data_IF_693475331890
#
_entry.id   IF_693475331890
#
_cell.length_a   1.000
_cell.length_b   1.000
_cell.length_c   1.000
_cell.angle_alpha   90.00
_cell.angle_beta   90.00
_cell.angle_gamma   90.00
#
_symmetry.space_group_name_H-M   'P 1'
#
loop_
_entity.id
_entity.type
_entity.pdbx_description
1 polymer ?
#
# COMPACT_ATOMS: atom_id res chain seq x y z
N UNK A 1 10.50 16.04 -20.17
CA UNK A 1 10.81 14.22 -20.07
C UNK A 1 10.14 13.55 -21.06
N UNK A 2 11.30 12.44 -20.74
CA UNK A 2 10.59 11.62 -22.10
C UNK A 2 9.23 10.34 -21.22
N UNK A 3 8.30 10.38 -22.08
CA UNK A 3 7.23 9.54 -22.17
C UNK A 3 7.73 8.25 -21.17
N UNK A 4 6.44 7.75 -21.07
CA UNK A 4 6.26 6.19 -20.62
C UNK A 4 6.40 5.24 -21.84
N UNK A 5 6.01 5.77 -22.81
CA UNK A 5 6.03 5.31 -24.51
C UNK A 5 7.49 5.65 -25.23
N UNK A 6 8.41 6.53 -24.96
CA UNK A 6 9.41 6.45 -25.23
C UNK A 6 10.16 5.57 -24.81
N UNK A 7 10.36 5.37 -23.02
CA UNK A 7 11.12 4.30 -22.57
C UNK A 7 11.09 3.45 -22.63
N UNK A 8 9.80 3.16 -22.83
CA UNK A 8 9.72 1.09 -23.52
C UNK A 8 10.15 0.87 -24.92
N UNK A 9 10.09 1.94 -25.79
CA UNK A 9 10.92 1.48 -26.85
C UNK A 9 12.42 1.17 -26.93
N UNK A 10 12.98 2.38 -25.94
CA UNK A 10 14.74 2.87 -25.41
C UNK A 10 14.91 1.50 -25.00
N UNK A 11 13.72 0.91 -23.55
CA UNK A 11 14.80 -0.57 -22.70
C UNK A 11 13.62 -0.92 -21.59
N UNK A 12 13.89 -1.91 -21.48
CA UNK A 12 13.65 -2.81 -20.73
C UNK A 12 12.81 -1.73 -19.05
N UNK A 13 11.34 -1.45 -18.40
CA UNK A 13 11.57 -1.12 -17.43
C UNK A 13 11.07 -2.22 -16.56
N UNK A 14 11.45 -1.97 -15.19
CA UNK A 14 11.15 -2.90 -13.58
C UNK A 14 9.78 -2.44 -13.45
N UNK A 15 9.06 -3.44 -13.13
CA UNK A 15 7.97 -2.94 -11.93
C UNK A 15 8.34 -3.12 -10.55
N UNK A 16 7.70 -2.67 -9.62
CA UNK A 16 8.64 -3.08 -8.14
C UNK A 16 7.96 -4.53 -7.86
N UNK A 17 8.06 -4.83 -6.55
CA UNK A 17 7.75 -6.74 -6.02
C UNK A 17 6.65 -6.43 -5.57
N UNK A 18 6.24 -7.50 -4.89
CA UNK A 18 4.73 -7.71 -3.65
C UNK A 18 4.81 -6.52 -2.62
N UNK A 19 4.14 -5.64 -2.29
CA UNK A 19 3.70 -5.16 -1.16
C UNK A 19 3.86 -5.89 0.13
N UNK A 20 3.09 -6.95 0.34
CA UNK A 20 2.13 -7.46 1.11
C UNK A 20 3.49 -8.38 1.92
N UNK A 21 4.22 -9.05 1.54
CA UNK A 21 5.16 -9.78 1.61
C UNK A 21 6.52 -8.60 2.64
N UNK A 22 6.72 -7.47 1.84
CA UNK A 22 7.70 -6.39 2.44
C UNK A 22 6.41 -6.33 3.84
N UNK A 23 5.07 -5.88 3.93
CA UNK A 23 4.75 -5.47 5.22
C UNK A 23 4.70 -6.58 6.15
N UNK A 24 4.85 -8.14 5.79
CA UNK A 24 4.64 -8.70 7.03
C UNK A 24 6.10 -8.85 7.53
N UNK A 25 7.22 -8.46 6.85
CA UNK A 25 8.67 -8.38 7.87
C UNK A 25 8.76 -7.61 8.75
N UNK A 26 7.54 -6.41 8.94
CA UNK A 26 7.28 -5.18 10.29
C UNK A 26 6.68 -6.04 10.94
N UNK A 27 6.01 -7.38 10.75
CA UNK A 27 5.21 -7.79 12.34
C UNK A 27 4.25 -7.01 13.37
N UNK A 28 3.52 -6.16 12.14
CA UNK A 28 2.73 -5.42 12.72
C UNK A 28 1.23 -6.05 13.15
N UNK A 29 0.91 -5.59 13.98
CA UNK A 29 -0.14 -5.86 15.11
C UNK A 29 -1.32 -5.20 15.33
N UNK A 30 -2.75 -5.44 15.40
CA UNK A 30 -4.02 -4.82 14.95
C UNK A 30 -4.04 -3.20 15.62
N UNK A 31 -3.43 -2.60 16.47
CA UNK A 31 -3.03 -1.62 16.98
C UNK A 31 -2.30 -0.75 16.02
N UNK A 32 -1.45 -1.45 15.67
CA UNK A 32 -0.83 -0.83 13.96
C UNK A 32 -1.28 -0.45 13.06
N UNK A 33 -2.47 -1.34 12.46
CA UNK A 33 -3.60 -0.95 11.27
C UNK A 33 -4.39 -0.08 11.89
N UNK A 34 -4.79 -0.09 13.16
CA UNK A 34 -5.62 0.95 13.62
C UNK A 34 -5.24 2.27 13.61
N UNK A 35 -3.92 2.29 13.98
CA UNK A 35 -3.54 4.08 14.17
C UNK A 35 -4.34 5.04 15.30
N UNK A 36 -4.05 5.79 15.01
CA UNK A 36 -4.80 6.85 15.83
C UNK A 36 -6.14 6.87 15.72
N UNK A 37 -6.11 6.99 14.34
CA UNK A 37 -7.52 7.42 13.77
C UNK A 37 -8.67 6.09 13.89
N UNK A 38 -8.45 4.86 13.96
CA UNK A 38 -9.23 3.85 14.29
C UNK A 38 -9.36 2.93 15.37
N UNK A 39 -8.62 3.57 16.52
CA UNK A 39 -8.93 2.98 17.71
C UNK A 39 -9.84 2.68 18.06
N UNK A 40 -11.16 3.09 17.76
CA UNK A 40 -12.43 2.20 18.54
C UNK A 40 -13.36 1.72 17.96
N UNK A 41 -12.23 1.75 16.26
CA UNK A 41 -13.19 0.53 14.68
C UNK A 41 -13.64 -0.44 15.33
N UNK A 42 -15.21 -0.91 15.01
CA UNK A 42 -16.08 -2.08 16.13
C UNK A 42 -15.29 -3.26 15.07
N UNK A 43 -14.86 -3.33 14.52
CA UNK A 43 -14.06 -5.07 13.70
C UNK A 43 -12.47 -4.82 13.37
N UNK A 44 -11.91 -5.69 13.23
CA UNK A 44 -10.84 -6.24 13.52
C UNK A 44 -10.31 -5.96 11.76
N UNK A 45 -9.45 -5.11 11.71
CA UNK A 45 -8.55 -4.42 10.66
C UNK A 45 -7.15 -5.07 10.25
N UNK A 46 -6.76 -5.58 11.31
CA UNK A 46 -5.56 -6.44 10.63
C UNK A 46 -5.34 -7.24 9.73
N UNK A 47 -4.65 -7.35 8.47
CA UNK A 47 -4.79 -7.52 7.16
C UNK A 47 -5.17 -6.98 5.96
N UNK A 48 -6.04 -5.46 6.19
CA UNK A 48 -5.92 -4.53 5.26
C UNK A 48 -4.63 -3.64 5.09
N UNK A 49 -4.06 -4.26 3.99
CA UNK A 49 -2.48 -3.49 3.91
C UNK A 49 -2.74 -2.38 3.53
N UNK A 50 -4.00 -1.81 2.57
CA UNK A 50 -4.40 -0.34 2.20
C UNK A 50 -4.94 0.51 3.51
N UNK A 51 -4.86 0.24 4.53
CA UNK A 51 -5.31 1.24 5.39
C UNK A 51 -4.09 1.42 5.94
N UNK A 52 -2.95 0.99 5.80
CA UNK A 52 -1.15 1.26 6.19
C UNK A 52 -0.66 2.60 5.51
N UNK A 53 -1.76 2.98 4.35
CA UNK A 53 -1.58 4.20 3.90
C UNK A 53 -2.00 5.25 4.34
N UNK A 54 -2.69 4.87 5.36
CA UNK A 54 -3.75 6.37 6.38
C UNK A 54 -2.58 6.41 7.47
N UNK A 55 -2.35 4.86 8.17
CA UNK A 55 -2.21 4.72 9.95
C UNK A 55 -0.37 4.38 9.91
N UNK A 56 0.21 3.97 8.93
CA UNK A 56 1.30 3.79 8.83
C UNK A 56 2.39 4.24 7.41
N UNK A 57 2.04 5.42 7.00
CA UNK A 57 2.33 5.74 5.76
C UNK A 57 4.21 5.87 5.74
N UNK A 58 4.62 5.83 6.87
CA UNK A 58 6.23 5.74 6.89
C UNK A 58 7.13 3.97 6.37
N UNK A 59 5.97 3.36 6.88
CA UNK A 59 6.09 2.37 6.44
C UNK A 59 6.20 1.63 4.80
N UNK A 60 4.95 2.59 4.42
CA UNK A 60 4.56 2.22 3.11
C UNK A 60 5.56 3.05 2.05
N UNK A 61 6.20 4.32 2.86
CA UNK A 61 7.45 5.08 2.18
C UNK A 61 8.55 4.06 2.06
N UNK A 62 8.81 3.38 3.20
CA UNK A 62 9.66 3.14 2.91
C UNK A 62 10.09 1.63 2.67
N UNK A 63 8.73 1.01 1.95
CA UNK A 63 8.77 -0.54 0.98
C UNK A 63 8.67 0.64 -0.76
N UNK A 64 8.43 1.16 -0.73
CA UNK A 64 8.90 2.08 -2.08
C UNK A 64 10.08 2.48 -2.22
N UNK A 65 10.47 3.34 -1.20
CA UNK A 65 11.90 3.78 -1.67
C UNK A 65 12.81 2.04 -1.82
N UNK A 66 13.01 0.99 -0.88
CA UNK A 66 13.55 -0.02 -1.28
C UNK A 66 13.46 -0.43 -2.50
N UNK A 67 11.94 -0.28 -3.15
CA UNK A 67 12.12 -1.11 -4.69
C UNK A 67 12.49 -0.35 -5.46
N UNK A 68 12.68 1.43 -5.33
CA UNK A 68 13.38 2.30 -5.99
C UNK A 68 14.90 2.14 -5.71
N UNK A 69 15.12 1.62 -4.59
CA UNK A 69 17.06 1.81 -4.45
C UNK A 69 17.50 0.52 -5.60
N UNK A 70 16.26 -0.75 -5.55
CA UNK A 70 17.05 -1.81 -6.06
C UNK A 70 16.80 -1.87 -7.61
N UNK A 71 16.07 -0.71 -7.90
CA UNK A 71 15.95 -0.45 -9.09
C UNK A 71 15.41 -0.78 -10.20
N UNK A 72 13.96 -0.60 -9.26
CA UNK A 72 12.59 -0.36 -9.90
C UNK A 72 12.19 0.74 -10.67
N UNK A 73 11.54 0.85 -11.66
CA UNK A 73 11.46 1.98 -13.01
C UNK A 73 9.90 2.56 -12.27
N UNK A 74 8.95 1.97 -12.11
CA UNK A 74 7.53 1.92 -12.03
C UNK A 74 7.33 1.38 -10.24
N UNK A 75 6.39 1.80 -9.41
CA UNK A 75 6.11 1.56 -8.59
C UNK A 75 4.43 1.58 -8.27
N UNK A 76 3.85 0.04 -7.60
CA UNK A 76 2.36 -0.13 -7.47
C UNK A 76 2.12 0.72 -6.47
N UNK A 77 0.69 1.70 -6.78
CA UNK A 77 -0.02 2.50 -5.58
C UNK A 77 -0.59 1.13 -4.45
N UNK A 78 -0.31 1.65 -3.07
CA UNK A 78 -0.96 0.05 -1.85
C UNK A 78 -2.66 0.47 -1.50
N UNK A 79 -2.93 -0.27 -2.88
CA UNK A 79 -4.40 0.04 -3.43
C UNK A 79 -5.16 -1.31 -3.93
N UNK A 80 -4.43 -2.37 -3.56
CA UNK A 80 -5.09 -3.19 -4.22
C UNK A 80 -6.20 -3.74 -3.82
N UNK A 81 -7.05 -3.42 -2.16
CA UNK A 81 -8.26 -3.31 -1.96
C UNK A 81 -8.98 -2.31 -1.45
N UNK A 82 -8.37 -1.03 -2.09
CA UNK A 82 -8.82 0.38 -1.82
C UNK A 82 -10.64 0.64 -3.13
N UNK A 83 -10.90 -0.46 -2.76
CA UNK A 83 -12.54 -0.54 -3.26
C UNK A 83 -13.61 -0.67 -2.29
N UNK A 84 -14.52 0.13 -2.41
CA UNK A 84 -15.88 -0.06 -1.37
C UNK A 84 -16.34 -1.18 -0.94
N UNK A 85 -16.13 -2.25 -2.34
CA UNK A 85 -16.96 -3.54 -2.08
C UNK A 85 -15.62 -4.57 -0.93
N UNK A 86 -14.18 -4.40 -1.34
CA UNK A 86 -13.26 -4.99 -0.58
C UNK A 86 -13.02 -4.64 0.72
N UNK A 87 -13.33 -3.00 1.05
CA UNK A 87 -13.28 -2.64 2.17
C UNK A 87 -14.71 -2.77 3.18
N UNK A 88 -15.51 -3.59 2.59
CA UNK A 88 -16.60 -3.67 3.18
C UNK A 88 -16.58 -5.03 4.48
N UNK A 89 -15.50 -5.82 4.07
CA UNK A 89 -14.58 -7.05 5.20
C UNK A 89 -14.28 -6.40 6.60
N UNK A 90 -14.33 -4.96 6.48
CA UNK A 90 -13.62 -4.25 7.47
C UNK A 90 -14.48 -2.99 7.74
N UNK A 91 -15.83 -3.04 7.32
CA UNK A 91 -16.51 -1.78 7.90
C UNK A 91 -16.19 -0.47 7.44
N UNK A 92 -15.32 -0.30 6.46
CA UNK A 92 -14.57 0.88 5.92
C UNK A 92 -14.69 1.27 4.08
N UNK A 93 -16.20 1.01 4.00
CA UNK A 93 -16.14 1.15 2.42
C UNK A 93 -16.50 2.88 2.52
N UNK A 94 -16.76 3.49 3.26
CA UNK A 94 -16.42 5.07 3.39
C UNK A 94 -14.97 5.25 3.31
N UNK A 95 -14.11 4.92 2.96
CA UNK A 95 -12.34 5.08 2.92
C UNK A 95 -12.00 5.36 1.54
N UNK A 96 -12.78 4.21 0.79
CA UNK A 96 -11.72 3.71 -0.37
C UNK A 96 -11.90 4.75 -1.55
N UNK A 97 -11.85 5.91 -1.12
CA UNK A 97 -11.32 7.07 -2.00
C UNK A 97 -10.15 7.65 -1.37
N UNK A 98 -10.47 7.55 -0.19
CA UNK A 98 -9.12 8.20 0.26
C UNK A 98 -8.03 7.63 0.81
N UNK A 99 -7.95 5.90 0.93
CA UNK A 99 -7.11 4.68 0.75
C UNK A 99 -6.60 4.98 -0.66
#
# INVERSE_FOLDING_TARGET
MPTLHDLIRDRILVIDGAMGTMIQQYRLEEKDYRGDRFQEHPVLVKGNSDLLSLTQPQIVEAIHRAYLEAGADIIETNTFTATAIAQADYQMEHLAYEL
#
